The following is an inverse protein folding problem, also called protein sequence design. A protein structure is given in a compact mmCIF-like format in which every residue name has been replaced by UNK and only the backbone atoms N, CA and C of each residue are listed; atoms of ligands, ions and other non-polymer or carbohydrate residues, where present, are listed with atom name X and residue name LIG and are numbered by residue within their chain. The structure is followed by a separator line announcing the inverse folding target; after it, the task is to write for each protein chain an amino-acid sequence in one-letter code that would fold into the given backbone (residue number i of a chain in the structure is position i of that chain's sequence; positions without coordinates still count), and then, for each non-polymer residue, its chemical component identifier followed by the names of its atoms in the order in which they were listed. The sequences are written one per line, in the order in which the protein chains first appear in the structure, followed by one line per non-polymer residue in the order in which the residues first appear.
data_IF_730709742912
#
_entry.id   IF_730709742912
#
_cell.length_a   1.000
_cell.length_b   1.000
_cell.length_c   1.000
_cell.angle_alpha   90.00
_cell.angle_beta   90.00
_cell.angle_gamma   90.00
#
_symmetry.space_group_name_H-M   'P 1'
#
loop_
_entity.id
_entity.type
_entity.pdbx_description
1 polymer ?
#
# COMPACT_ATOMS: atom_id res chain seq x y z
N UNK A 1 4.46 8.33 -5.29
CA UNK A 1 4.22 6.68 -5.33
C UNK A 1 5.61 6.28 -5.67
N UNK A 2 5.89 5.08 -5.15
CA UNK A 2 6.42 4.36 -5.96
C UNK A 2 6.29 3.64 -7.28
N UNK A 3 6.64 3.63 -8.27
CA UNK A 3 6.34 3.21 -9.72
C UNK A 3 6.59 1.34 -9.34
N UNK A 4 7.75 0.75 -8.80
CA UNK A 4 8.01 -0.63 -8.46
C UNK A 4 5.95 -1.25 -7.41
N UNK A 5 5.26 0.08 -6.77
CA UNK A 5 4.92 -0.60 -6.28
C UNK A 5 3.43 -0.93 -7.35
N UNK A 6 3.60 0.27 -8.03
CA UNK A 6 2.31 -0.19 -8.98
C UNK A 6 1.98 -1.50 -10.14
N UNK A 7 1.29 -2.30 -9.87
CA UNK A 7 1.31 -3.20 -10.30
C UNK A 7 0.13 -3.47 -10.97
N UNK A 8 -1.22 -2.48 -10.43
CA UNK A 8 -2.46 -2.80 -11.32
C UNK A 8 -3.06 -1.80 -12.24
N UNK A 9 -2.88 -2.38 -13.36
CA UNK A 9 -3.40 -1.74 -14.43
C UNK A 9 -4.89 -1.43 -15.20
N UNK A 10 -5.11 -0.11 -15.58
CA UNK A 10 -6.52 -0.05 -15.91
C UNK A 10 -7.71 -1.44 -16.29
N UNK A 11 -6.80 -2.30 -17.39
CA UNK A 11 -7.17 -2.77 -18.29
C UNK A 11 -6.88 -4.14 -17.11
N UNK A 12 -6.13 -4.81 -16.31
CA UNK A 12 -6.47 -5.66 -15.69
C UNK A 12 -7.47 -5.75 -14.63
N UNK A 13 -8.05 -4.34 -14.17
CA UNK A 13 -8.62 -4.07 -13.23
C UNK A 13 -10.17 -4.10 -13.85
N UNK A 14 -10.73 -3.67 -15.31
CA UNK A 14 -11.52 -4.14 -15.68
C UNK A 14 -11.73 -6.03 -16.19
N UNK A 15 -10.93 -6.38 -16.39
CA UNK A 15 -11.00 -7.98 -16.45
C UNK A 15 -11.19 -8.71 -15.12
N UNK A 16 -10.31 -8.52 -14.03
CA UNK A 16 -10.13 -8.70 -12.60
C UNK A 16 -11.62 -8.39 -11.63
N UNK A 17 -12.49 -7.34 -12.06
CA UNK A 17 -13.77 -6.71 -11.55
C UNK A 17 -14.72 -7.09 -12.58
N UNK A 18 -14.76 -7.65 -13.51
CA UNK A 18 -16.02 -7.80 -14.84
C UNK A 18 -16.63 -6.59 -14.84
N UNK A 19 -15.59 -5.55 -15.07
CA UNK A 19 -16.45 -4.27 -15.05
C UNK A 19 -15.83 -3.62 -16.65
N UNK A 20 -16.82 -2.95 -17.10
CA UNK A 20 -16.47 -2.24 -18.40
C UNK A 20 -15.57 -0.71 -17.85
N UNK A 21 -14.58 -0.60 -19.07
CA UNK A 21 -13.79 0.39 -18.95
C UNK A 21 -14.78 1.22 -18.57
N UNK A 22 -15.29 2.18 -18.77
CA UNK A 22 -16.67 3.65 -18.38
C UNK A 22 -16.97 3.14 -16.99
N UNK A 23 -17.23 1.92 -16.30
CA UNK A 23 -17.73 2.13 -15.22
C UNK A 23 -16.25 2.17 -14.79
N UNK A 24 -15.32 1.00 -14.78
CA UNK A 24 -13.97 1.57 -13.84
C UNK A 24 -13.67 2.97 -13.70
N UNK A 25 -13.61 4.07 -14.81
CA UNK A 25 -13.50 5.00 -15.14
C UNK A 25 -13.95 5.99 -14.13
N UNK A 26 -15.32 6.19 -14.38
CA UNK A 26 -16.18 6.43 -13.07
C UNK A 26 -15.82 6.57 -12.16
N UNK A 27 -15.35 5.00 -11.30
CA UNK A 27 -14.81 4.81 -10.02
C UNK A 27 -13.32 5.53 -9.92
N UNK A 28 -12.58 5.76 -10.96
CA UNK A 28 -10.93 6.07 -10.73
C UNK A 28 -11.31 7.89 -10.94
N UNK A 29 -11.67 8.16 -11.86
CA UNK A 29 -11.20 9.16 -12.83
C UNK A 29 -11.72 10.76 -11.73
N UNK A 30 -12.57 11.42 -10.85
CA UNK A 30 -12.44 12.53 -9.92
C UNK A 30 -12.00 12.37 -8.65
N UNK A 31 -10.86 12.99 -8.00
CA UNK A 31 -9.39 12.80 -8.46
C UNK A 31 -9.02 11.44 -9.03
N UNK A 32 -8.07 11.20 -9.63
CA UNK A 32 -7.53 9.83 -10.20
C UNK A 32 -6.38 9.47 -8.53
N UNK A 33 -6.77 8.54 -8.16
CA UNK A 33 -5.59 8.13 -7.18
C UNK A 33 -4.63 8.07 -7.22
N UNK A 34 -3.28 8.42 -6.64
CA UNK A 34 -1.98 8.04 -7.31
C UNK A 34 -1.55 6.67 -7.94
N UNK A 35 -1.06 7.46 -9.30
CA UNK A 35 -0.80 6.32 -10.53
C UNK A 35 0.38 6.84 -11.06
N UNK A 36 1.19 5.64 -11.21
CA UNK A 36 2.09 5.81 -12.50
C UNK A 36 1.45 5.57 -14.06
N UNK A 37 2.00 6.84 -14.80
CA UNK A 37 1.54 6.65 -16.36
C UNK A 37 2.71 6.45 -17.39
N UNK A 38 2.44 5.39 -17.71
CA UNK A 38 3.68 5.16 -19.00
C UNK A 38 3.16 5.06 -20.24
N UNK A 39 3.68 5.99 -20.78
CA UNK A 39 3.49 6.50 -22.41
C UNK A 39 3.76 5.53 -23.28
N UNK A 40 4.56 4.41 -22.81
CA UNK A 40 5.10 3.20 -23.79
C UNK A 40 4.30 1.93 -23.57
N UNK A 41 4.06 1.69 -24.84
CA UNK A 41 3.27 0.15 -24.74
C UNK A 41 3.83 -0.91 -23.66
N UNK A 42 2.87 -1.27 -22.70
CA UNK A 42 1.60 -1.37 -22.65
C UNK A 42 1.20 0.24 -21.77
N UNK A 43 0.84 1.22 -22.91
CA UNK A 43 0.29 2.60 -22.47
C UNK A 43 -0.62 2.39 -21.35
N UNK A 44 -0.67 3.62 -20.32
CA UNK A 44 -2.29 3.50 -19.29
C UNK A 44 -1.44 3.72 -17.79
N UNK A 45 -2.05 3.90 -17.40
CA UNK A 45 -1.90 4.40 -15.67
C UNK A 45 -2.66 2.59 -15.03
N UNK A 46 -0.95 2.48 -14.10
CA UNK A 46 -0.73 1.58 -13.01
C UNK A 46 -1.14 1.87 -12.00
N UNK A 47 -1.69 1.61 -10.87
CA UNK A 47 -1.95 1.91 -9.23
C UNK A 47 -1.17 0.53 -8.65
N UNK A 48 -0.58 1.04 -7.33
CA UNK A 48 -0.78 0.52 -5.95
C UNK A 48 -1.99 -0.20 -5.43
N UNK A 49 -1.80 -1.46 -5.08
CA UNK A 49 -2.96 -2.06 -4.38
C UNK A 49 -3.50 -1.05 -3.35
N UNK A 50 -2.99 -0.55 -2.09
CA UNK A 50 -3.59 -0.16 -1.44
C UNK A 50 -4.70 1.37 -2.00
N UNK A 51 -3.47 1.87 -2.96
CA UNK A 51 -4.58 3.26 -3.37
C UNK A 51 -5.98 2.74 -4.23
N UNK A 52 -6.09 1.05 -5.04
CA UNK A 52 -7.32 0.68 -5.59
C UNK A 52 -8.25 0.71 -4.64
N UNK A 53 -7.66 -0.36 -3.67
CA UNK A 53 -8.85 -0.88 -2.41
C UNK A 53 -9.47 0.62 -1.79
N UNK A 54 -8.65 1.52 -1.18
CA UNK A 54 -8.94 3.18 -0.58
C UNK A 54 -9.87 3.09 -1.83
N UNK A 55 -9.52 3.28 -2.96
CA UNK A 55 -11.05 4.10 -4.25
C UNK A 55 -11.86 3.56 -4.30
N UNK A 56 -11.77 2.23 -4.76
CA UNK A 56 -13.13 1.18 -4.84
C UNK A 56 -13.94 1.18 -3.70
N UNK A 57 -13.14 0.83 -2.67
CA UNK A 57 -14.54 1.35 -1.31
C UNK A 57 -15.11 2.40 -0.82
N UNK A 58 -14.60 3.38 -1.18
CA UNK A 58 -14.87 4.73 -1.17
C UNK A 58 -16.22 5.02 -2.51
N UNK A 59 -16.24 4.31 -3.80
CA UNK A 59 -16.66 4.91 -5.33
C UNK A 59 -17.80 3.53 -5.33
N UNK A 60 -17.55 2.29 -4.94
CA UNK A 60 -18.47 1.25 -5.09
C UNK A 60 -19.24 1.45 -4.37
N UNK A 61 -20.66 1.25 -4.89
CA UNK A 61 -21.96 1.34 -3.59
C UNK A 61 -21.66 -0.27 -3.08
N UNK A 62 -20.88 -1.60 -2.99
CA UNK A 62 -21.23 -2.64 -2.62
C UNK A 62 -19.66 -3.04 -2.22
N UNK A 63 -19.15 -1.63 -2.22
CA UNK A 63 -17.39 -1.73 -1.82
C UNK A 63 -16.54 -2.44 -2.70
N UNK A 64 -15.50 -2.71 -2.26
CA UNK A 64 -14.36 -3.92 -2.58
C UNK A 64 -14.23 -4.93 -1.58
N UNK A 65 -14.95 -5.85 -1.20
CA UNK A 65 -14.77 -7.04 -0.17
C UNK A 65 -15.45 -8.36 -0.69
N UNK A 66 -14.98 -9.45 0.15
CA UNK A 66 -14.94 -11.07 -0.49
C UNK A 66 -13.82 -10.91 -2.04
N UNK A 67 -14.74 -11.81 -2.85
CA UNK A 67 -13.87 -12.31 -4.15
C UNK A 67 -13.48 -11.72 -5.09
N UNK A 68 -14.21 -10.22 -5.41
CA UNK A 68 -13.24 -9.00 -5.64
C UNK A 68 -11.89 -8.56 -5.72
N UNK A 69 -12.14 -8.76 -4.20
CA UNK A 69 -10.82 -8.17 -3.44
C UNK A 69 -9.79 -9.18 -3.41
N UNK A 70 -10.00 -10.59 -3.26
CA UNK A 70 -9.28 -12.05 -3.22
C UNK A 70 -8.58 -11.69 -4.78
N UNK A 71 -9.66 -11.94 -6.01
CA UNK A 71 -8.83 -11.57 -7.48
C UNK A 71 -7.65 -10.39 -7.06
N UNK A 72 -8.12 -9.38 -6.79
CA UNK A 72 -7.10 -7.99 -7.51
C UNK A 72 -5.84 -8.73 -6.17
N UNK A 73 -5.65 -8.57 -5.14
CA UNK A 73 -4.62 -9.25 -4.21
C UNK A 73 -3.81 -10.22 -4.93
N UNK A 74 -4.82 -11.26 -5.44
CA UNK A 74 -4.14 -12.79 -6.03
C UNK A 74 -2.77 -12.17 -7.17
N UNK A 75 -3.85 -11.31 -7.82
CA UNK A 75 -3.08 -10.65 -9.20
C UNK A 75 -1.97 -9.72 -8.32
N UNK A 76 -2.20 -8.86 -7.91
CA UNK A 76 -1.10 -7.73 -7.50
C UNK A 76 0.09 -9.12 -6.59
N UNK A 77 0.11 -9.75 -5.86
CA UNK A 77 1.08 -10.76 -5.28
C UNK A 77 1.56 -11.59 -6.43
N UNK A 78 1.23 -11.96 -7.32
CA UNK A 78 1.78 -12.87 -8.35
C UNK A 78 2.38 -11.77 -9.36
N UNK A 79 2.27 -10.41 -9.46
CA UNK A 79 2.94 -9.35 -10.48
C UNK A 79 3.91 -9.13 -9.59
N UNK A 80 4.01 -8.92 -8.09
CA UNK A 80 5.43 -8.63 -7.41
C UNK A 80 6.15 -9.62 -7.62
N UNK A 81 6.14 -10.64 -7.22
CA UNK A 81 6.79 -11.87 -7.31
C UNK A 81 7.31 -12.22 -8.48
N UNK A 82 6.75 -12.01 -9.76
CA UNK A 82 7.18 -12.23 -11.05
C UNK A 82 8.26 -10.82 -11.26
N UNK A 83 8.54 -9.95 -10.63
CA UNK A 83 9.33 -8.36 -11.10
C UNK A 83 10.54 -8.50 -9.50
N UNK A 84 10.58 -9.34 -9.12
CA UNK A 84 11.57 -9.52 -7.98
C UNK A 84 11.34 -7.47 -7.26
N UNK A 85 10.79 -6.98 -7.41
CA UNK A 85 10.55 -5.58 -6.57
C UNK A 85 10.97 -5.26 -5.44
N UNK A 86 12.04 -4.48 -5.41
CA UNK A 86 12.42 -4.05 -3.72
C UNK A 86 11.96 -2.86 -3.76
N UNK A 87 10.55 -3.20 -3.01
CA UNK A 87 9.25 -2.10 -2.85
C UNK A 87 10.09 -1.22 -1.69
N UNK A 88 11.24 -1.26 -1.45
CA UNK A 88 10.96 -0.25 0.44
C UNK A 88 11.20 1.33 0.25
N UNK A 89 11.04 1.99 -1.27
CA UNK A 89 10.66 3.32 -1.10
C UNK A 89 9.30 3.47 -1.25
N UNK A 90 8.50 4.08 -0.88
CA UNK A 90 7.43 4.71 -0.86
C UNK A 90 6.87 5.66 -1.89
N UNK A 91 7.99 6.70 -1.91
CA UNK A 91 7.82 7.77 -2.98
C UNK A 91 6.93 8.88 -2.29
N UNK A 92 6.06 10.03 -2.91
CA UNK A 92 5.71 10.80 -1.95
C UNK A 92 4.60 11.14 -1.36
N UNK A 93 4.38 11.80 -0.84
CA UNK A 93 2.99 11.30 0.68
C UNK A 93 2.49 10.10 0.70
N UNK A 94 3.59 9.03 1.07
CA UNK A 94 3.53 7.97 1.94
C UNK A 94 2.35 8.14 3.28
N UNK A 95 2.32 8.90 4.03
CA UNK A 95 1.17 9.30 4.77
C UNK A 95 0.15 9.85 5.03
N UNK A 96 -0.25 10.61 3.53
CA UNK A 96 -1.62 11.19 3.20
C UNK A 96 -1.77 9.85 2.50
N UNK A 97 -1.23 8.73 2.09
CA UNK A 97 -1.21 7.53 1.29
C UNK A 97 -2.40 6.36 2.32
N UNK A 98 -1.21 6.28 3.28
CA UNK A 98 -1.49 5.31 4.53
C UNK A 98 -2.93 5.52 5.31
N UNK A 99 -3.21 7.00 5.30
CA UNK A 99 -4.52 7.28 6.13
C UNK A 99 -5.57 7.15 5.19
N UNK A 100 -5.46 7.38 4.09
CA UNK A 100 -6.59 7.35 2.60
C UNK A 100 -6.61 5.83 3.11
N UNK A 101 -5.20 4.75 2.69
CA UNK A 101 -5.80 3.01 3.45
C UNK A 101 -6.47 2.82 4.77
N UNK A 102 -6.24 2.96 5.82
CA UNK A 102 -6.48 2.97 6.82
C UNK A 102 -7.84 3.04 6.77
N UNK A 103 -8.27 4.53 6.62
CA UNK A 103 -9.57 4.94 6.87
C UNK A 103 -10.54 3.88 5.77
N UNK A 104 -9.60 3.09 4.71
CA UNK A 104 -11.05 2.05 3.79
C UNK A 104 -10.79 0.40 4.86
N UNK A 105 -10.31 0.60 5.40
CA UNK A 105 -10.06 -1.09 6.34
C UNK A 105 -11.18 -1.06 7.16
N UNK A 106 -11.55 -2.39 7.31
CA UNK A 106 -12.81 -3.26 8.10
C UNK A 106 -12.76 -3.49 8.85
N UNK A 107 -13.60 -3.88 9.89
CA UNK A 107 -13.33 -5.02 11.26
C UNK A 107 -11.95 -5.46 11.38
N UNK A 108 -11.68 -6.34 11.18
CA UNK A 108 -10.50 -7.40 11.33
C UNK A 108 -9.40 -6.68 10.59
N UNK A 109 -9.59 -5.93 9.97
CA UNK A 109 -8.13 -5.37 8.42
C UNK A 109 -7.36 -4.33 9.42
N UNK A 110 -8.78 -3.52 10.12
CA UNK A 110 -7.91 -2.49 11.18
C UNK A 110 -7.42 -2.83 12.26
N UNK A 111 -7.70 -4.26 12.79
CA UNK A 111 -7.07 -4.75 13.97
C UNK A 111 -5.44 -5.12 13.27
N UNK A 112 -5.53 -5.75 12.20
CA UNK A 112 -4.21 -6.40 11.81
C UNK A 112 -3.32 -4.49 11.28
N UNK A 113 -4.36 -3.90 10.56
CA UNK A 113 -3.00 -2.65 10.78
C UNK A 113 -2.92 -2.13 11.92
N UNK A 114 -3.69 -1.98 13.20
CA UNK A 114 -3.26 -0.90 14.38
C UNK A 114 -2.51 -2.44 14.98
N UNK A 115 -2.42 -3.15 14.67
CA UNK A 115 -0.99 -4.27 15.24
C UNK A 115 0.55 -4.13 14.67
N UNK A 116 0.05 -4.17 13.22
CA UNK A 116 1.48 -3.42 12.27
C UNK A 116 1.86 -2.41 12.76
N UNK A 117 1.01 -1.28 13.25
CA UNK A 117 1.57 0.07 13.03
C UNK A 117 1.89 -0.10 15.03
N UNK A 118 1.67 -0.75 15.65
CA UNK A 118 2.10 -0.81 17.02
C UNK A 118 3.64 -1.67 17.09
N UNK A 119 3.28 -2.60 16.07
CA UNK A 119 4.82 -3.73 15.92
C UNK A 119 6.15 -2.98 15.48
N UNK A 120 5.43 -1.77 14.29
CA UNK A 120 6.84 -1.06 13.80
C UNK A 120 7.16 -0.07 14.62
N UNK A 121 6.12 0.88 15.33
CA UNK A 121 6.40 1.77 16.18
C UNK A 121 7.26 1.04 17.47
N UNK A 122 7.16 0.21 17.90
CA UNK A 122 8.20 -0.27 19.36
C UNK A 122 9.71 -0.95 18.14
N UNK A 123 9.63 -1.21 17.07
CA UNK A 123 10.72 -1.78 16.58
C UNK A 123 11.72 -0.59 16.22
N UNK A 124 10.86 0.88 15.42
CA UNK A 124 11.50 2.51 15.27
C UNK A 124 11.88 2.57 17.09
N UNK A 125 11.10 2.15 17.96
CA UNK A 125 11.72 2.94 18.81
C UNK A 125 12.94 2.44 19.86
N UNK A 126 13.11 0.62 19.51
CA UNK A 126 14.30 -0.11 19.86
C UNK A 126 15.51 -0.34 19.10
N UNK A 127 15.51 0.41 17.60
CA UNK A 127 15.75 0.62 16.82
C UNK A 127 16.77 2.15 16.67
N UNK A 128 16.32 2.79 17.43
CA UNK A 128 16.97 4.28 17.94
C UNK A 128 16.03 5.07 16.07
N UNK A 129 15.28 5.19 16.09
CA UNK A 129 14.14 5.55 14.88
C UNK A 129 14.32 7.06 15.47
N UNK A 130 14.24 8.58 15.08
CA UNK A 130 13.49 9.06 15.72
C UNK A 130 11.73 9.87 14.90
N UNK A 131 11.69 9.24 14.21
CA UNK A 131 9.94 9.67 13.63
C UNK A 131 8.96 8.11 13.98
N UNK A 132 9.25 8.00 14.82
CA UNK A 132 8.25 6.85 15.56
C UNK A 132 7.11 6.88 15.11
N UNK A 133 6.32 7.53 15.24
CA UNK A 133 4.46 7.50 14.86
C UNK A 133 4.74 7.86 13.44
N UNK A 134 4.92 8.33 12.88
CA UNK A 134 5.09 8.42 11.28
C UNK A 134 5.36 6.92 10.69
N UNK A 135 6.76 6.06 10.83
CA UNK A 135 7.06 5.03 10.47
C UNK A 135 5.66 3.92 11.04
N UNK A 136 5.04 4.02 11.78
CA UNK A 136 4.01 3.29 12.38
C UNK A 136 3.26 3.64 11.14
N UNK A 137 2.78 4.89 10.83
CA UNK A 137 1.94 5.13 9.58
C UNK A 137 2.21 4.49 8.55
N UNK A 138 3.78 4.91 7.67
CA UNK A 138 4.27 5.20 6.50
C UNK A 138 4.31 3.43 6.63
N UNK A 139 4.76 2.64 7.16
CA UNK A 139 4.43 1.01 6.91
C UNK A 139 3.32 0.38 6.56
N UNK A 140 1.94 0.92 6.57
CA UNK A 140 0.96 0.68 6.29
C UNK A 140 1.09 0.39 4.75
N UNK A 141 2.14 1.18 4.24
CA UNK A 141 2.40 1.11 2.53
C UNK A 141 2.73 -0.07 2.17
N UNK A 142 3.46 -0.58 3.11
CA UNK A 142 4.53 -1.80 2.52
C UNK A 142 4.03 -3.38 1.55
N UNK A 143 4.29 -3.55 0.89
CA UNK A 143 3.32 -4.65 0.19
C UNK A 143 3.06 -5.85 0.62
N UNK A 144 3.55 -6.27 1.78
CA UNK A 144 4.10 -7.44 2.28
C UNK A 144 2.92 -6.90 3.52
N UNK A 145 2.73 -5.98 3.88
CA UNK A 145 2.06 -5.43 5.35
C UNK A 145 0.94 -5.12 4.44
N UNK A 146 0.50 -4.97 3.39
CA UNK A 146 -0.85 -4.52 3.02
C UNK A 146 -1.52 -5.76 2.68
N UNK A 147 -0.99 -6.66 2.25
CA UNK A 147 -1.04 -8.36 1.83
C UNK A 147 -1.73 -8.92 3.25
N UNK A 148 -0.78 -8.85 4.04
CA UNK A 148 -1.47 -9.37 5.39
C UNK A 148 -2.42 -8.45 5.78
N UNK A 149 -2.71 -7.12 5.86
CA UNK A 149 -3.91 -6.57 6.12
C UNK A 149 -5.05 -7.20 5.62
N UNK A 150 -5.27 -6.99 4.39
CA UNK A 150 -5.82 -7.61 3.49
C UNK A 150 -6.89 -9.09 3.51
N UNK A 151 -5.73 -10.07 4.01
CA UNK A 151 -5.77 -11.69 3.64
C UNK A 151 -5.40 -12.20 5.06
N UNK A 152 -5.12 -11.39 5.86
CA UNK A 152 -4.24 -12.24 7.55
C UNK A 152 -3.29 -13.22 7.36
N UNK A 153 -3.03 -13.26 5.63
CA UNK A 153 -1.59 -13.70 5.78
C UNK A 153 -0.16 -13.26 5.96
N UNK A 154 0.74 -13.59 7.19
CA UNK A 154 1.99 -13.03 7.24
C UNK A 154 3.33 -13.43 7.19
N UNK A 155 2.97 -14.50 5.97
CA UNK A 155 4.38 -15.01 5.41
C UNK A 155 5.33 -13.84 4.96
N UNK A 156 5.34 -12.70 4.20
CA UNK A 156 5.53 -11.49 4.00
C UNK A 156 5.80 -10.90 5.70
N UNK A 157 6.12 -10.47 6.36
CA UNK A 157 6.19 -9.91 7.07
C UNK A 157 7.21 -10.38 8.32
N UNK A 158 8.17 -9.11 8.54
CA UNK A 158 9.01 -9.02 9.66
C UNK A 158 9.11 -10.41 10.56
N UNK A 159 10.08 -11.17 10.38
CA UNK A 159 10.05 -12.33 11.82
C UNK A 159 10.86 -11.70 13.09
N UNK A 160 9.84 -11.87 14.02
CA UNK A 160 10.50 -11.66 15.19
C UNK A 160 10.37 -10.23 15.46
N UNK A 161 11.14 -9.45 16.61
CA UNK A 161 11.95 -8.46 17.26
C UNK A 161 12.96 -7.98 16.24
N UNK A 162 13.75 -8.79 16.08
CA UNK A 162 14.55 -8.04 15.70
C UNK A 162 14.42 -8.33 14.36
N UNK A 163 13.48 -8.78 13.29
CA UNK A 163 13.28 -8.67 11.64
C UNK A 163 12.40 -7.47 11.63
N UNK A 164 11.69 -6.93 12.36
CA UNK A 164 11.25 -6.02 12.64
C UNK A 164 12.18 -4.47 13.27
N UNK A 165 12.95 -4.82 13.67
CA UNK A 165 14.00 -3.73 14.24
C UNK A 165 14.66 -3.03 13.01
N UNK A 166 15.47 -4.39 11.91
CA UNK A 166 16.05 -4.56 10.61
C UNK A 166 15.28 -3.78 9.75
N UNK A 167 13.97 -4.43 9.37
CA UNK A 167 12.85 -3.43 8.71
C UNK A 167 12.81 -1.96 8.88
N UNK A 168 12.64 -1.60 10.11
CA UNK A 168 12.20 -0.34 10.60
C UNK A 168 13.52 0.69 10.29
N UNK A 169 14.79 0.28 10.17
CA UNK A 169 16.14 1.12 10.12
C UNK A 169 15.88 1.12 8.25
N UNK A 170 16.03 -0.06 7.78
CA UNK A 170 15.62 -0.06 6.35
C UNK A 170 14.91 0.81 5.62
N UNK A 171 13.64 0.55 6.16
CA UNK A 171 12.67 1.97 5.76
C UNK A 171 12.82 3.17 6.06
N UNK A 172 13.29 3.50 7.27
CA UNK A 172 13.36 4.22 7.71
C UNK A 172 15.08 5.36 6.68
N UNK A 173 15.87 4.50 6.48
CA UNK A 173 16.97 5.08 5.95
C UNK A 173 16.20 5.27 3.99
N UNK A 174 15.52 4.76 3.55
CA UNK A 174 14.98 4.74 2.00
C UNK A 174 14.04 5.91 1.97
N UNK A 175 12.88 5.99 3.26
CA UNK A 175 12.51 7.16 3.22
C UNK A 175 12.42 8.06 4.77
N UNK A 176 13.25 8.68 4.66
CA UNK A 176 13.45 9.66 6.13
C UNK A 176 12.31 10.82 5.93
N UNK A 177 12.21 11.44 6.92
CA UNK A 177 11.86 12.60 6.93
C UNK A 177 12.22 13.38 6.44
N UNK A 178 11.96 14.24 5.22
CA UNK A 178 12.61 15.67 4.81
C UNK A 178 12.68 16.24 5.69
N UNK A 179 13.49 17.40 5.77
CA UNK A 179 14.26 18.08 6.95
C UNK A 179 12.80 19.31 6.89
N UNK A 180 12.38 19.11 8.41
CA UNK A 180 11.02 20.09 8.97
C UNK A 180 11.30 20.47 10.33
N UNK A 181 12.05 20.49 10.94
CA UNK A 181 12.89 21.15 11.69
C UNK A 181 14.30 21.76 11.53
N UNK A 182 14.48 22.47 10.72
CA UNK A 182 15.62 23.54 11.21
C UNK A 182 14.62 24.83 10.59
N UNK A 183 13.89 25.47 11.38
CA UNK A 183 13.53 26.83 11.86
C UNK A 183 13.51 26.96 13.01
N UNK A 184 14.36 28.36 13.54
CA UNK A 184 15.09 28.44 14.76
C UNK A 184 13.90 29.47 15.00
#
# INVERSE_FOLDING_TARGET
MNPETATLRSSDLCDLLAAPYRTLWRWLSDPYPPNHFSETAPRGRTYALPEIVARLRKRRDLGLSGEDLARVLAFDTETRAARQAECLWLGDDAQGRAASFFAALTGEETERARGCMKAMRNAAAAAGVPAISRMGQIALMQPGIVRFILSGAADELPAGDAGWQSFAKALWAVNPAENHEVAA
#
